data_IF_713589500557
#
_entry.id   IF_713589500557
#
_cell.length_a   1.000
_cell.length_b   1.000
_cell.length_c   1.000
_cell.angle_alpha   90.00
_cell.angle_beta   90.00
_cell.angle_gamma   90.00
#
_symmetry.space_group_name_H-M   'P 1'
#
loop_
_entity.id
_entity.type
_entity.pdbx_description
1 polymer ?
#
# COMPACT_ATOMS: atom_id res chain seq x y z
N UNK A 1 -12.14 -1.80 -10.81
CA UNK A 1 -12.51 -1.36 -9.76
C UNK A 1 -11.74 -1.77 -8.35
N UNK A 2 -10.56 -2.70 -8.82
CA UNK A 2 -10.19 -3.08 -7.37
C UNK A 2 -8.83 -2.21 -7.25
N UNK A 3 -8.60 -1.38 -8.27
CA UNK A 3 -7.47 -0.33 -7.55
C UNK A 3 -7.79 0.89 -7.46
N UNK A 4 -8.81 1.15 -6.78
CA UNK A 4 -9.54 2.68 -6.36
C UNK A 4 -8.50 2.96 -4.69
N UNK A 5 -8.57 2.30 -4.03
CA UNK A 5 -7.65 2.58 -2.75
C UNK A 5 -5.83 3.22 -3.24
N UNK A 6 -5.67 2.81 -4.05
CA UNK A 6 -4.20 3.28 -5.17
C UNK A 6 -4.67 4.37 -5.33
N UNK A 7 -5.41 5.35 -5.09
CA UNK A 7 -6.12 6.55 -6.01
C UNK A 7 -5.96 7.81 -4.36
N UNK A 8 -5.92 7.37 -3.42
CA UNK A 8 -6.66 7.63 -2.28
C UNK A 8 -4.69 7.68 -1.32
N UNK A 9 -3.71 7.13 -2.40
CA UNK A 9 -2.42 7.88 -1.63
C UNK A 9 -1.81 9.02 -1.74
N UNK A 10 -1.08 9.28 -1.45
CA UNK A 10 -0.36 10.83 -1.16
C UNK A 10 0.62 10.57 -1.70
N UNK A 11 0.79 11.55 -2.68
CA UNK A 11 1.88 11.94 -3.90
C UNK A 11 2.53 13.11 -3.65
N UNK A 12 3.87 13.07 -3.12
CA UNK A 12 4.19 14.64 -3.68
C UNK A 12 5.19 14.58 -4.55
N UNK A 13 4.99 15.79 -5.05
CA UNK A 13 5.45 16.69 -6.40
C UNK A 13 6.50 17.03 -5.87
N UNK A 14 7.66 16.83 -5.99
CA UNK A 14 9.34 18.01 -6.01
C UNK A 14 9.70 18.55 -7.27
N UNK A 15 9.42 19.24 -7.88
CA UNK A 15 10.12 20.37 -9.21
C UNK A 15 9.74 21.81 -8.99
N UNK A 16 10.81 22.49 -9.41
CA UNK A 16 10.98 23.88 -9.52
C UNK A 16 9.64 24.69 -10.54
N UNK A 17 9.82 24.00 -11.57
CA UNK A 17 8.69 23.97 -13.32
C UNK A 17 7.42 24.27 -12.59
N UNK A 18 6.55 25.30 -12.81
CA UNK A 18 5.42 25.27 -11.52
C UNK A 18 4.16 24.43 -13.07
N UNK A 19 4.70 24.75 -14.57
CA UNK A 19 4.59 23.75 -15.52
C UNK A 19 3.67 22.30 -15.38
N UNK A 20 5.34 22.22 -14.79
CA UNK A 20 5.19 20.62 -15.11
C UNK A 20 4.57 20.25 -13.74
N UNK A 21 4.52 20.59 -12.44
CA UNK A 21 3.64 20.24 -11.54
C UNK A 21 2.05 20.49 -11.90
N UNK A 22 1.85 21.96 -12.46
CA UNK A 22 0.61 21.70 -13.08
C UNK A 22 0.39 20.60 -13.61
N UNK A 23 1.04 20.21 -14.83
CA UNK A 23 0.45 19.05 -15.69
C UNK A 23 0.25 18.38 -15.29
N UNK A 24 1.08 17.09 -14.32
CA UNK A 24 1.19 16.35 -13.79
C UNK A 24 0.14 16.29 -12.71
N UNK A 25 -0.33 16.99 -12.16
CA UNK A 25 -1.54 17.26 -11.07
C UNK A 25 -2.77 17.32 -11.69
N UNK A 26 -3.03 17.42 -12.72
CA UNK A 26 -4.32 17.91 -13.66
C UNK A 26 -4.39 16.11 -14.54
N UNK A 27 -3.39 15.61 -14.56
CA UNK A 27 -3.33 14.11 -15.49
C UNK A 27 -3.64 13.10 -13.95
N UNK A 28 -2.50 13.29 -13.05
CA UNK A 28 -3.12 12.64 -11.88
C UNK A 28 -4.62 12.53 -11.48
N UNK A 29 -5.04 13.87 -11.07
CA UNK A 29 -6.31 14.05 -11.03
C UNK A 29 -7.81 13.62 -11.93
N UNK A 30 -7.27 13.81 -13.14
CA UNK A 30 -8.00 13.14 -14.57
C UNK A 30 -8.71 12.03 -13.85
N UNK A 31 -7.14 10.94 -13.53
CA UNK A 31 -7.01 9.33 -13.30
C UNK A 31 -7.55 9.13 -11.81
N UNK A 32 -7.62 10.06 -11.26
CA UNK A 32 -8.78 10.07 -10.12
C UNK A 32 -8.07 9.80 -8.56
N UNK A 33 -7.00 10.41 -8.92
CA UNK A 33 -5.55 10.51 -7.73
C UNK A 33 -6.01 11.62 -7.13
N UNK A 34 -6.49 11.84 -5.52
CA UNK A 34 -7.11 12.68 -4.96
C UNK A 34 -6.22 13.32 -4.22
N UNK A 35 -5.21 12.92 -3.60
CA UNK A 35 -4.16 13.53 -2.35
C UNK A 35 -2.50 13.73 -3.11
N UNK A 36 -2.99 14.67 -3.71
CA UNK A 36 -1.72 15.71 -4.33
C UNK A 36 -0.74 16.83 -3.69
N UNK A 37 0.15 16.52 -3.26
CA UNK A 37 0.73 18.40 -2.62
C UNK A 37 2.37 18.13 -3.40
N UNK A 38 2.61 19.83 -3.71
CA UNK A 38 3.38 20.37 -4.86
C UNK A 38 4.84 20.75 -3.44
N UNK A 39 5.63 20.99 -4.13
CA UNK A 39 6.71 22.09 -3.63
C UNK A 39 8.20 22.00 -4.71
N UNK A 40 8.19 23.03 -4.66
CA UNK A 40 9.32 23.71 -5.73
C UNK A 40 10.38 23.83 -4.95
N UNK A 41 11.02 23.20 -3.99
CA UNK A 41 11.97 23.22 -3.12
C UNK A 41 12.70 22.21 -1.92
N UNK A 42 13.58 21.59 -2.31
CA UNK A 42 14.22 20.36 -1.48
C UNK A 42 13.55 20.69 0.17
N UNK A 43 13.90 21.86 0.77
CA UNK A 43 13.25 22.62 2.32
C UNK A 43 11.72 22.48 2.04
N UNK A 44 10.85 22.67 1.35
CA UNK A 44 9.57 22.48 0.93
C UNK A 44 9.30 20.62 0.86
N UNK A 45 9.54 20.16 0.00
CA UNK A 45 9.54 18.65 0.07
C UNK A 45 10.20 17.88 1.61
N UNK A 46 11.00 18.64 2.41
CA UNK A 46 11.14 17.95 3.66
C UNK A 46 10.08 18.51 4.30
N UNK A 47 9.67 19.09 4.69
CA UNK A 47 8.71 20.34 5.46
C UNK A 47 7.21 19.08 4.74
N UNK A 48 7.32 19.16 3.71
CA UNK A 48 6.00 18.35 3.25
C UNK A 48 5.73 16.76 4.06
N UNK A 49 7.12 16.26 3.54
CA UNK A 49 7.17 14.68 4.48
C UNK A 49 6.52 15.19 5.86
N UNK A 50 7.06 15.92 6.58
CA UNK A 50 7.07 16.06 8.06
C UNK A 50 5.65 15.81 8.13
N UNK A 51 5.00 16.95 8.18
CA UNK A 51 3.74 17.63 8.29
C UNK A 51 2.49 16.60 7.36
N UNK A 52 2.53 15.93 6.24
CA UNK A 52 1.79 15.33 5.28
C UNK A 52 1.42 14.17 5.33
N UNK A 53 3.23 13.38 5.49
CA UNK A 53 3.48 12.12 5.45
C UNK A 53 2.74 11.28 4.12
N UNK A 54 3.43 11.78 3.08
CA UNK A 54 2.92 11.25 1.43
C UNK A 54 3.79 9.38 1.82
N UNK A 55 2.81 9.02 0.75
CA UNK A 55 3.10 7.66 0.64
C UNK A 55 3.92 7.16 -0.76
N UNK A 56 3.72 8.33 -1.73
CA UNK A 56 5.16 8.30 -2.89
C UNK A 56 5.50 9.44 -2.82
N UNK A 57 6.79 9.92 -3.68
CA UNK A 57 7.22 10.73 -4.04
C UNK A 57 7.65 10.69 -5.79
N UNK A 58 7.38 11.78 -6.41
CA UNK A 58 7.99 12.09 -7.93
C UNK A 58 9.11 13.67 -7.63
N UNK A 59 9.97 13.43 -7.45
CA UNK A 59 11.25 14.06 -7.48
C UNK A 59 12.13 14.73 -8.76
N UNK A 60 12.11 15.53 -9.08
CA UNK A 60 13.23 16.20 -9.47
C UNK A 60 14.73 16.92 -9.38
N UNK A 61 15.70 15.52 -9.94
CA UNK A 61 16.84 15.51 -10.06
C UNK A 61 17.47 16.71 -9.69
N UNK A 62 17.02 18.36 -10.34
CA UNK A 62 17.47 19.48 -10.27
C UNK A 62 16.37 20.12 -9.39
N UNK A 63 16.62 20.75 -8.45
CA UNK A 63 16.01 21.87 -7.72
C UNK A 63 17.08 23.33 -7.05
N UNK A 64 16.53 24.10 -7.02
CA UNK A 64 17.37 25.44 -7.15
C UNK A 64 17.43 25.12 -5.15
N UNK A 65 17.63 24.66 -4.54
CA UNK A 65 18.07 24.88 -3.24
C UNK A 65 18.85 23.41 -2.88
N UNK A 66 19.38 22.60 -3.77
CA UNK A 66 20.18 21.11 -3.89
C UNK A 66 19.55 20.68 -4.67
N UNK A 67 19.24 18.99 -5.30
CA UNK A 67 19.29 17.91 -5.55
C UNK A 67 17.95 16.95 -5.31
N UNK A 68 17.22 15.96 -5.85
CA UNK A 68 16.33 15.52 -5.46
C UNK A 68 16.59 13.91 -4.68
N UNK A 69 18.68 13.37 -5.13
CA UNK A 69 18.75 12.47 -4.64
C UNK A 69 18.99 12.51 -2.86
N UNK A 70 19.91 13.76 -2.71
CA UNK A 70 19.63 14.33 -1.49
C UNK A 70 18.95 14.65 -0.58
N UNK A 71 17.87 15.12 -1.11
CA UNK A 71 16.57 15.33 -0.46
C UNK A 71 15.48 13.71 -0.61
N UNK A 72 16.01 12.95 -1.06
CA UNK A 72 15.24 11.76 -1.10
C UNK A 72 16.09 10.92 0.35
N UNK A 73 17.61 10.56 0.25
CA UNK A 73 18.34 10.23 1.42
C UNK A 73 17.55 10.67 2.77
N UNK A 74 17.13 12.01 2.50
CA UNK A 74 16.31 12.32 4.09
C UNK A 74 15.47 12.35 4.25
N UNK A 75 14.46 12.16 3.24
CA UNK A 75 13.46 11.31 3.31
C UNK A 75 13.05 9.75 3.55
N UNK A 76 14.48 9.30 3.68
CA UNK A 76 14.56 8.00 4.14
C UNK A 76 14.91 8.10 5.90
N UNK A 77 15.50 8.96 6.31
CA UNK A 77 15.70 9.13 7.64
C UNK A 77 14.56 9.12 8.29
N UNK A 78 13.31 9.23 7.55
CA UNK A 78 12.21 9.86 8.56
C UNK A 78 10.93 8.49 8.21
N UNK A 79 11.00 7.85 6.77
CA UNK A 79 9.88 6.97 6.27
C UNK A 79 10.42 6.27 4.95
N UNK A 80 10.27 4.89 4.36
CA UNK A 80 10.49 4.16 3.45
C UNK A 80 9.83 4.69 2.85
N UNK A 81 9.14 5.62 1.97
CA UNK A 81 8.15 5.52 0.56
C UNK A 81 8.71 5.80 -0.65
N UNK A 82 8.61 4.98 -1.43
CA UNK A 82 9.32 4.81 -2.86
C UNK A 82 9.14 5.93 -3.41
N UNK A 83 9.87 5.93 -4.26
CA UNK A 83 10.29 7.88 -5.12
C UNK A 83 10.72 7.35 -6.78
N UNK A 84 10.53 7.79 -7.54
CA UNK A 84 10.42 8.06 -9.03
C UNK A 84 10.97 9.35 -9.33
N UNK A 85 12.03 9.25 -9.72
CA UNK A 85 12.91 10.44 -10.61
C UNK A 85 12.49 10.81 -11.61
N UNK A 86 12.49 12.49 -11.97
CA UNK A 86 12.92 12.60 -13.17
C UNK A 86 14.04 13.68 -13.10
N UNK A 87 14.50 13.39 -14.69
CA UNK A 87 16.09 13.78 -14.59
C UNK A 87 16.17 14.27 -16.12
N UNK A 88 16.98 15.04 -16.27
CA UNK A 88 17.44 15.70 -18.00
C UNK A 88 17.83 14.89 -18.70
N UNK A 89 17.85 14.81 -19.60
CA UNK A 89 18.76 13.84 -20.99
C UNK A 89 20.02 14.20 -21.06
N UNK A 90 20.81 12.98 -20.64
CA UNK A 90 22.34 13.25 -20.59
C UNK A 90 23.27 12.67 -19.16
N UNK A 91 22.45 12.38 -18.13
CA UNK A 91 23.21 11.81 -17.11
C UNK A 91 22.75 10.53 -16.16
N UNK A 92 24.00 9.40 -17.23
CA UNK A 92 23.37 8.53 -16.72
C UNK A 92 24.40 7.83 -15.66
N UNK A 93 25.22 9.02 -15.09
CA UNK A 93 25.56 8.87 -13.63
C UNK A 93 24.46 8.55 -12.55
N UNK A 94 24.01 9.93 -12.52
CA UNK A 94 22.75 9.85 -12.24
C UNK A 94 21.54 8.69 -11.81
N UNK A 95 21.58 8.16 -13.21
CA UNK A 95 20.71 7.13 -12.95
C UNK A 95 21.93 5.78 -12.10
N UNK A 96 23.04 5.86 -12.27
CA UNK A 96 23.88 4.88 -11.65
C UNK A 96 23.72 5.12 -10.60
N UNK A 97 23.68 6.46 -9.71
CA UNK A 97 23.65 7.35 -8.07
C UNK A 97 22.43 6.33 -7.47
N UNK A 98 21.50 7.14 -7.91
CA UNK A 98 19.94 6.57 -7.77
C UNK A 98 19.49 5.25 -7.83
N UNK A 99 19.95 4.47 -8.74
CA UNK A 99 19.73 2.83 -8.17
C UNK A 99 20.66 2.75 -7.28
N UNK A 100 21.31 3.25 -6.61
CA UNK A 100 22.22 2.53 -5.77
C UNK A 100 21.71 3.34 -4.30
N UNK A 101 20.87 4.53 -4.40
CA UNK A 101 19.84 4.99 -3.33
C UNK A 101 18.61 4.01 -3.32
N UNK A 102 18.01 2.76 -3.78
CA UNK A 102 17.04 2.02 -3.89
C UNK A 102 15.92 2.82 -4.01
N UNK A 103 15.57 3.90 -5.42
CA UNK A 103 14.82 4.48 -6.38
C UNK A 103 14.33 3.18 -7.05
N UNK A 104 12.97 3.16 -6.74
CA UNK A 104 11.66 2.73 -7.66
C UNK A 104 11.82 2.28 -9.52
N UNK A 105 12.33 3.93 -9.31
CA UNK A 105 12.48 3.90 -11.17
C UNK A 105 12.71 5.37 -11.28
N UNK A 106 13.24 5.64 -12.45
CA UNK A 106 13.68 6.93 -13.30
C UNK A 106 12.85 7.41 -14.64
N UNK A 107 12.29 8.36 -14.72
CA UNK A 107 12.28 8.99 -16.19
C UNK A 107 12.95 10.46 -16.62
N UNK A 108 12.91 9.98 -17.70
CA UNK A 108 14.02 11.40 -18.48
C UNK A 108 13.03 12.56 -19.31
N UNK A 109 13.57 13.68 -18.57
CA UNK A 109 12.33 14.73 -19.18
C UNK A 109 13.16 15.15 -20.75
N UNK A 110 11.77 15.54 -21.70
CA UNK A 110 10.72 15.81 -21.67
C UNK A 110 10.18 14.19 -21.28
N UNK A 111 8.70 14.07 -20.94
CA UNK A 111 7.97 12.55 -20.92
C UNK A 111 6.63 12.83 -21.32
N UNK A 112 6.05 11.59 -21.02
CA UNK A 112 4.56 12.07 -21.62
C UNK A 112 3.56 11.41 -20.57
N UNK A 113 2.85 13.10 -19.95
CA UNK A 113 2.22 12.40 -18.73
C UNK A 113 1.25 10.98 -18.92
N UNK A 114 0.82 10.14 -19.82
CA UNK A 114 0.68 8.95 -19.71
C UNK A 114 1.48 7.69 -19.34
N UNK A 115 2.75 7.72 -19.60
CA UNK A 115 4.00 6.87 -19.06
C UNK A 115 4.45 7.32 -17.67
N UNK A 116 4.20 8.52 -17.15
CA UNK A 116 4.34 9.01 -15.62
C UNK A 116 3.16 8.19 -14.99
N UNK A 117 2.38 8.37 -15.43
CA UNK A 117 1.02 8.26 -14.53
C UNK A 117 0.92 6.49 -14.33
N UNK A 118 1.54 5.82 -15.36
CA UNK A 118 1.58 3.82 -15.51
C UNK A 118 2.78 4.03 -14.81
N UNK A 119 3.85 4.20 -14.79
CA UNK A 119 5.07 4.03 -14.17
C UNK A 119 4.56 4.18 -12.40
N UNK A 120 3.88 5.43 -12.36
CA UNK A 120 3.30 6.08 -10.96
C UNK A 120 2.62 4.30 -10.39
N UNK A 121 1.58 3.99 -10.88
CA UNK A 121 0.67 2.80 -10.79
C UNK A 121 1.45 1.73 -10.82
N UNK A 122 2.02 1.29 -11.66
CA UNK A 122 2.99 0.02 -11.05
C UNK A 122 3.84 0.52 -10.06
N UNK A 123 4.53 1.24 -9.55
CA UNK A 123 5.02 1.43 -8.65
C UNK A 123 3.82 1.23 -7.44
N UNK A 124 3.33 2.33 -7.01
CA UNK A 124 1.90 1.70 -5.94
C UNK A 124 1.87 0.56 -5.58
N UNK A 125 1.04 0.26 -6.93
CA UNK A 125 0.42 -1.65 -6.80
C UNK A 125 1.76 -2.32 -6.53
N UNK A 126 3.33 -2.08 -6.76
CA UNK A 126 4.46 -2.91 -6.66
C UNK A 126 4.50 -2.72 -4.82
N UNK A 127 4.34 -1.91 -4.35
CA UNK A 127 4.88 -1.28 -2.61
C UNK A 127 3.65 -1.33 -2.14
N UNK A 128 2.35 -1.23 -2.32
CA UNK A 128 1.36 -1.59 -1.43
C UNK A 128 0.19 -2.64 -1.85
N UNK A 129 0.89 -3.62 -2.47
CA UNK A 129 0.07 -4.82 -2.90
C UNK A 129 -0.57 -5.46 -1.68
N UNK A 130 0.22 -4.98 -0.60
CA UNK A 130 -0.77 -6.21 0.36
C UNK A 130 -1.90 -5.21 1.36
N UNK A 131 -1.77 -4.11 0.35
CA UNK A 131 -2.90 -3.02 1.49
C UNK A 131 -4.10 -2.90 0.66
N UNK A 132 -4.49 -3.83 -0.74
CA UNK A 132 -5.76 -3.94 -1.19
C UNK A 132 -6.38 -4.30 -0.65
N UNK A 133 -7.76 -3.38 0.01
CA UNK A 133 -8.63 -3.42 0.49
C UNK A 133 -9.95 -5.03 0.32
N UNK A 134 -9.49 -5.35 -1.25
CA UNK A 134 -10.74 -6.47 -1.46
C UNK A 134 -9.41 -7.76 -1.96
N UNK A 135 -9.80 -8.42 -0.84
CA UNK A 135 -8.82 -9.40 -1.32
C UNK A 135 -10.23 -10.70 -1.28
N UNK A 136 -9.85 -11.25 -2.89
CA UNK A 136 -10.68 -12.61 -3.03
C UNK A 136 -9.78 -14.11 -2.55
N UNK A 137 -11.16 -14.24 -1.81
CA UNK A 137 -11.05 -16.14 -1.75
C UNK A 137 -11.74 -16.91 -2.28
N UNK A 138 -11.76 -17.74 -2.33
CA UNK A 138 -12.76 -19.43 -2.74
C UNK A 138 -14.06 -19.31 -3.02
N UNK A 139 -14.25 -18.57 -2.29
CA UNK A 139 -16.45 -18.51 -2.48
C UNK A 139 -16.69 -16.93 -1.47
N UNK A 140 -15.61 -16.21 -1.28
CA UNK A 140 -15.99 -15.00 -0.83
C UNK A 140 -14.98 -13.53 -1.41
N UNK A 141 -15.41 -12.56 -0.53
CA UNK A 141 -14.14 -11.22 -1.16
C UNK A 141 -14.71 -10.48 0.09
N UNK A 142 -13.03 -10.29 0.75
CA UNK A 142 -12.94 -9.61 2.34
C UNK A 142 -13.22 -8.30 1.28
N UNK A 143 -13.69 -7.09 1.76
CA UNK A 143 -13.87 -5.63 1.80
C UNK A 143 -12.82 -5.02 3.02
N UNK A 144 -11.70 -4.71 3.26
CA UNK A 144 -10.90 -4.40 4.48
C UNK A 144 -11.10 -2.75 4.63
N UNK A 145 -11.75 -1.97 3.23
CA UNK A 145 -11.94 -0.35 3.36
C UNK A 145 -13.60 -0.46 3.88
N UNK A 146 -14.42 -1.10 3.92
CA UNK A 146 -15.50 -1.38 4.36
C UNK A 146 -15.58 -1.97 5.32
N UNK A 147 -14.91 -2.94 6.23
CA UNK A 147 -14.93 -3.43 7.39
C UNK A 147 -15.91 -4.72 6.73
N UNK A 148 -16.38 -5.49 5.73
CA UNK A 148 -17.39 -6.41 5.63
C UNK A 148 -17.18 -7.70 4.48
N UNK A 149 -17.40 -8.76 4.43
CA UNK A 149 -17.02 -9.71 3.25
C UNK A 149 -18.71 -9.54 2.48
N UNK A 150 -18.35 -10.20 1.57
CA UNK A 150 -19.35 -10.55 0.24
C UNK A 150 -19.29 -11.51 -0.24
N UNK A 151 -20.56 -12.61 0.11
CA UNK A 151 -20.72 -13.60 -0.51
C UNK A 151 -22.42 -13.90 -0.94
N UNK A 152 -22.28 -14.78 -1.93
CA UNK A 152 -23.53 -14.38 -2.60
C UNK A 152 -24.01 -13.66 -2.91
N UNK A 153 -23.67 -12.66 -3.39
CA UNK A 153 -24.04 -11.16 -3.37
C UNK A 153 -24.56 -10.22 -2.43
N UNK A 154 -24.87 -10.87 -0.79
CA UNK A 154 -24.69 -10.45 0.02
C UNK A 154 -23.19 -9.98 0.45
N UNK A 155 -24.08 -8.63 1.69
CA UNK A 155 -22.65 -8.02 2.89
C UNK A 155 -22.84 -8.13 3.83
N UNK A 156 -21.47 -8.82 4.81
CA UNK A 156 -21.54 -8.83 5.64
C UNK A 156 -21.04 -8.24 7.23
N UNK A 157 -20.94 -7.45 7.75
CA UNK A 157 -20.42 -7.01 8.42
C UNK A 157 -19.17 -6.65 9.04
N UNK A 158 -18.08 -6.75 9.23
CA UNK A 158 -17.46 -7.58 10.53
C UNK A 158 -17.20 -6.32 11.43
N UNK A 159 -17.12 -7.46 12.80
CA UNK A 159 -17.17 -6.86 13.72
C UNK A 159 -15.32 -5.90 13.99
N UNK A 160 -14.92 -5.36 14.88
CA UNK A 160 -13.96 -4.87 14.98
C UNK A 160 -12.58 -5.72 15.79
N UNK A 161 -12.81 -6.85 15.90
CA UNK A 161 -11.94 -8.02 16.16
C UNK A 161 -11.49 -8.80 15.02
N UNK A 162 -12.60 -9.10 14.36
CA UNK A 162 -12.93 -9.89 13.30
C UNK A 162 -12.46 -9.37 12.04
N UNK A 163 -12.28 -7.66 11.89
CA UNK A 163 -11.31 -7.34 11.06
C UNK A 163 -9.68 -6.81 11.35
N UNK A 164 -9.42 -6.82 12.65
CA UNK A 164 -8.22 -6.67 13.32
C UNK A 164 -7.58 -8.31 12.80
N UNK A 165 -8.31 -9.49 13.63
CA UNK A 165 -7.46 -10.99 12.76
C UNK A 165 -7.30 -10.88 11.15
N UNK A 166 -8.59 -10.58 10.40
CA UNK A 166 -8.60 -10.72 9.43
C UNK A 166 -7.88 -9.64 8.64
N UNK A 167 -7.37 -8.20 8.94
CA UNK A 167 -5.89 -7.54 8.38
C UNK A 167 -4.80 -8.23 8.87
N UNK A 168 -4.63 -8.85 10.12
CA UNK A 168 -3.04 -9.02 9.93
C UNK A 168 -2.80 -10.61 9.39
N UNK A 169 -4.18 -11.45 9.38
CA UNK A 169 -3.99 -12.71 8.45
C UNK A 169 -3.99 -12.28 6.65
N UNK A 170 -4.42 -11.34 6.44
CA UNK A 170 -4.38 -10.78 4.79
C UNK A 170 -2.94 -10.01 4.61
N UNK A 171 -2.24 -9.33 6.16
CA UNK A 171 -1.06 -9.14 5.25
C UNK A 171 -0.02 -10.23 5.22
N UNK A 172 -0.53 -11.71 6.14
CA UNK A 172 0.41 -12.38 6.01
C UNK A 172 0.19 -13.90 5.25
N UNK A 173 -0.97 -13.42 4.01
CA UNK A 173 -1.60 -14.37 3.10
C UNK A 173 -0.59 -15.34 2.92
N UNK A 174 -0.56 -16.76 2.71
CA UNK A 174 0.13 -17.95 2.13
C UNK A 174 0.93 -18.08 3.38
N UNK A 175 1.27 -17.12 4.74
CA UNK A 175 1.78 -17.88 5.59
C UNK A 175 1.24 -17.97 7.09
N UNK A 176 2.05 -18.82 7.94
CA UNK A 176 0.85 -18.95 8.89
C UNK A 176 1.72 -17.73 10.34
N UNK A 177 0.29 -17.40 10.45
CA UNK A 177 0.22 -16.11 11.39
C UNK A 177 -0.27 -17.15 13.04
N UNK A 178 0.50 -16.88 14.26
CA UNK A 178 0.65 -17.22 14.94
C UNK A 178 -0.69 -17.12 16.15
N UNK A 179 -1.01 -17.65 17.00
CA UNK A 179 -2.24 -17.43 17.65
C UNK A 179 -1.48 -16.24 18.53
N UNK A 180 -0.52 -16.33 19.30
CA UNK A 180 -0.17 -14.79 20.04
C UNK A 180 -0.31 -13.35 19.02
N UNK A 181 0.37 -13.82 17.72
CA UNK A 181 0.53 -12.58 17.08
C UNK A 181 -1.37 -12.37 16.84
N UNK A 182 -2.43 -13.16 16.77
CA UNK A 182 -3.45 -12.97 16.34
C UNK A 182 -3.63 -12.49 17.57
N UNK A 183 -3.89 -12.31 18.61
CA UNK A 183 -4.11 -12.19 20.07
C UNK A 183 -3.42 -10.81 19.94
N UNK A 184 -2.28 -10.44 19.63
CA UNK A 184 -1.66 -9.34 19.73
C UNK A 184 -2.30 -8.03 18.64
N UNK A 185 -2.68 -9.00 17.78
CA UNK A 185 -3.62 -7.76 16.60
C UNK A 185 -4.81 -7.31 16.84
N UNK A 186 -5.47 -8.45 18.10
CA UNK A 186 -7.00 -8.28 17.95
C UNK A 186 -6.84 -7.34 19.66
N UNK A 187 -6.24 -8.06 20.60
CA UNK A 187 -6.22 -7.60 21.85
C UNK A 187 -5.36 -6.44 22.39
N UNK A 188 -4.49 -6.48 21.36
CA UNK A 188 -3.17 -5.39 22.21
C UNK A 188 -1.90 -5.89 22.58
N UNK A 189 -1.22 -5.59 23.27
CA UNK A 189 0.30 -5.71 23.93
C UNK A 189 0.15 -6.85 24.58
N UNK A 190 -1.20 -7.12 25.51
CA UNK A 190 -1.20 -7.99 26.60
C UNK A 190 -2.05 -9.50 26.08
N UNK A 191 -1.50 -10.08 25.09
CA UNK A 191 -2.09 -11.39 24.15
C UNK A 191 -2.47 -12.36 25.59
N UNK A 192 -2.13 -12.50 26.73
CA UNK A 192 -2.83 -13.75 27.45
C UNK A 192 -3.88 -14.25 27.68
N UNK A 193 -4.69 -15.56 27.53
CA UNK A 193 -5.74 -15.61 28.20
C UNK A 193 -7.32 -15.51 27.17
N UNK A 194 -6.57 -14.63 25.65
CA UNK A 194 -7.44 -14.78 24.72
C UNK A 194 -7.39 -16.00 23.82
N UNK A 195 -7.33 -17.34 23.89
CA UNK A 195 -6.85 -18.19 22.57
C UNK A 195 -8.12 -18.72 22.56
N UNK A 196 -9.17 -18.72 23.41
CA UNK A 196 -10.53 -19.32 23.17
C UNK A 196 -11.52 -17.96 22.66
N UNK A 197 -11.09 -16.71 23.37
CA UNK A 197 -11.86 -15.81 22.29
C UNK A 197 -11.44 -15.57 21.17
N UNK A 198 -9.73 -16.03 20.83
CA UNK A 198 -9.90 -15.80 19.25
C UNK A 198 -10.16 -17.31 18.52
N UNK A 199 -10.09 -18.30 18.99
CA UNK A 199 -10.85 -19.73 18.43
C UNK A 199 -12.38 -19.16 18.07
N UNK A 200 -13.38 -18.47 18.91
CA UNK A 200 -14.81 -17.80 18.63
C UNK A 200 -14.92 -16.91 17.59
N UNK A 201 -13.91 -15.95 17.36
CA UNK A 201 -13.81 -15.44 16.14
C UNK A 201 -13.16 -15.58 15.10
N UNK A 202 -12.20 -16.96 14.96
CA UNK A 202 -11.99 -17.43 13.87
C UNK A 202 -13.33 -18.48 13.74
N UNK A 203 -14.07 -19.08 14.48
CA UNK A 203 -15.48 -19.76 13.97
C UNK A 203 -16.14 -18.87 12.94
N UNK A 204 -16.56 -17.59 13.78
CA UNK A 204 -17.52 -16.55 13.32
C UNK A 204 -16.79 -15.94 11.60
N UNK A 205 -15.70 -15.73 11.41
CA UNK A 205 -14.70 -15.52 10.58
C UNK A 205 -15.25 -16.15 9.37
N UNK A 206 -14.80 -17.59 9.53
CA UNK A 206 -15.24 -18.99 9.29
C UNK A 206 -17.01 -18.77 7.98
N UNK A 207 -17.71 -18.73 8.84
CA UNK A 207 -19.00 -18.62 8.90
C UNK A 207 -19.11 -17.71 7.93
N UNK A 208 -18.62 -16.68 7.92
CA UNK A 208 -19.06 -15.08 7.13
C UNK A 208 -18.51 -16.00 5.41
N UNK A 209 -16.49 -16.28 5.58
CA UNK A 209 -15.75 -15.93 4.34
C UNK A 209 -15.88 -17.19 3.79
N UNK A 210 -16.40 -18.85 4.45
CA UNK A 210 -16.44 -19.69 3.85
C UNK A 210 -17.34 -20.74 3.35
N UNK A 211 -17.86 -21.35 2.30
CA UNK A 211 -19.01 -21.94 1.68
C UNK A 211 -19.03 -22.91 3.02
N UNK A 212 -18.33 -23.42 3.66
CA UNK A 212 -18.47 -24.64 4.54
C UNK A 212 -17.36 -24.54 5.93
N UNK A 213 -17.79 -23.54 7.17
CA UNK A 213 -16.92 -23.51 7.68
C UNK A 213 -16.24 -24.63 8.92
N UNK A 214 -16.65 -25.72 8.60
CA UNK A 214 -15.92 -27.40 9.12
C UNK A 214 -14.88 -27.51 8.19
N UNK A 215 -15.39 -27.49 6.73
CA UNK A 215 -14.54 -27.92 5.87
C UNK A 215 -13.72 -26.80 5.75
N UNK A 216 -12.62 -25.60 6.22
CA UNK A 216 -12.27 -24.19 5.49
C UNK A 216 -11.56 -24.50 4.32
N UNK A 217 -11.23 -23.87 3.90
CA UNK A 217 -10.14 -23.63 2.30
C UNK A 217 -9.64 -22.38 2.16
N UNK A 218 -10.51 -21.23 2.44
CA UNK A 218 -9.57 -20.20 2.79
C UNK A 218 -8.49 -19.91 4.16
N UNK A 219 -9.13 -19.91 5.12
CA UNK A 219 -9.04 -19.89 6.23
C UNK A 219 -8.63 -21.34 7.38
N UNK A 220 -7.74 -21.69 7.00
CA UNK A 220 -6.87 -23.01 7.40
C UNK A 220 -6.63 -23.13 8.81
N UNK A 221 -6.54 -24.12 9.60
CA UNK A 221 -5.57 -24.20 11.02
C UNK A 221 -4.41 -24.98 10.61
N UNK A 222 -3.74 -24.36 11.15
CA UNK A 222 -1.83 -25.45 10.79
C UNK A 222 -1.92 -25.93 12.93
N UNK A 223 -2.01 -26.86 12.94
CA UNK A 223 -1.94 -27.45 14.16
C UNK A 223 -0.61 -27.14 14.83
N UNK A 224 -0.67 -26.74 16.13
CA UNK A 224 -0.04 -26.57 16.84
C UNK A 224 1.13 -25.08 16.76
N UNK A 225 0.59 -24.43 15.81
CA UNK A 225 1.52 -23.34 15.00
C UNK A 225 0.17 -21.88 15.25
N UNK A 226 -0.93 -22.15 14.59
CA UNK A 226 -2.25 -21.15 14.20
C UNK A 226 -3.16 -21.30 12.89
N UNK A 227 -3.13 -20.06 12.16
CA UNK A 227 -3.25 -20.26 11.34
C UNK A 227 -3.04 -19.72 9.86
N UNK A 228 -3.82 -20.18 8.83
CA UNK A 228 -3.49 -19.62 7.61
C UNK A 228 -4.55 -19.06 6.23
N UNK A 229 -4.10 -18.03 6.15
CA UNK A 229 -5.44 -17.41 5.23
C UNK A 229 -4.96 -17.66 3.57
N UNK A 230 -5.68 -18.45 2.59
CA UNK A 230 -5.01 -18.79 1.37
C UNK A 230 -6.23 -18.06 0.34
N UNK A 231 -5.68 -16.95 -0.08
CA UNK A 231 -6.35 -16.34 -1.34
C UNK A 231 -6.18 -16.90 -2.42
N UNK A 232 -6.73 -16.72 -3.39
CA UNK A 232 -7.23 -17.25 -4.99
C UNK A 232 -6.32 -15.81 -5.85
N UNK A 233 -5.60 -16.88 -6.59
CA UNK A 233 -4.57 -15.67 -7.42
C UNK A 233 -5.17 -15.14 -8.45
N UNK A 234 -5.67 -13.95 -8.29
CA UNK A 234 -6.33 -13.54 -9.65
C UNK A 234 -5.31 -13.63 -10.54
N UNK A 235 -5.25 -14.96 -11.17
CA UNK A 235 -4.56 -14.98 -13.13
C UNK A 235 -5.76 -14.26 -13.87
N UNK A 236 -4.85 -13.03 -14.37
CA UNK A 236 -5.18 -12.80 -15.07
C UNK A 236 -5.44 -13.39 -16.78
#
# INVERSE_FOLDING_TARGET
MAADYLKEKKILLVDDEKEIIKMITEFLQEDGYSQIRAAGTVAEGLQAVREWQPEMAVLDVMLPDGDGFSLFEKIKEFTEIPALFLTARGEDEDRIQGLGLGAYDYMVKPFLPKELLLRIGIILKRCYKDEDPLIQLAGSQIDLARAEVVKNGGRLPLTAKEYDILRALCRNAGRIVTIDQLCEAAWGENPFGYENSLMAHIRRIREKIEENPSKPVSLTTVKGLGYKLVMEDKRI
#
